data_IF_026237213729
#
_entry.id   IF_026237213729
#
_cell.length_a   1.000
_cell.length_b   1.000
_cell.length_c   1.000
_cell.angle_alpha   90.00
_cell.angle_beta   90.00
_cell.angle_gamma   90.00
#
_symmetry.space_group_name_H-M   'P 1'
#
loop_
_entity.id
_entity.type
_entity.pdbx_description
1 polymer ?
#
# COMPACT_ATOMS: atom_id res chain seq x y z
N UNK A 1 -45.73 81.46 -0.85
CA UNK A 1 -46.82 82.09 0.23
C UNK A 1 -46.85 81.70 1.57
N UNK A 2 -46.96 82.88 2.19
CA UNK A 2 -46.87 82.87 3.90
C UNK A 2 -48.03 81.54 4.38
N UNK A 3 -47.74 80.75 5.39
CA UNK A 3 -48.68 80.02 5.81
C UNK A 3 -49.21 81.09 7.12
N UNK A 4 -50.54 80.98 6.44
CA UNK A 4 -51.63 81.77 7.84
C UNK A 4 -51.90 80.48 9.29
N UNK A 5 -51.47 81.10 10.27
CA UNK A 5 -51.97 80.59 11.19
C UNK A 5 -52.97 80.67 12.15
N UNK A 6 -53.97 79.46 12.22
CA UNK A 6 -55.19 79.82 13.29
C UNK A 6 -54.78 79.18 14.15
N UNK A 7 -55.42 79.78 15.57
CA UNK A 7 -55.01 78.93 16.43
C UNK A 7 -56.43 78.76 17.66
N UNK A 8 -56.74 77.93 18.17
CA UNK A 8 -58.36 77.99 19.09
C UNK A 8 -57.78 77.67 20.51
N UNK A 9 -58.32 77.95 21.78
CA UNK A 9 -57.96 77.56 22.59
C UNK A 9 -59.18 76.62 23.18
N UNK A 10 -59.02 75.25 23.37
CA UNK A 10 -59.87 74.23 23.82
C UNK A 10 -59.78 73.77 25.14
N UNK A 11 -60.83 73.08 25.43
CA UNK A 11 -60.96 72.55 26.82
C UNK A 11 -60.04 71.20 27.22
N UNK A 12 -59.55 70.92 27.73
CA UNK A 12 -58.19 69.46 27.71
C UNK A 12 -59.35 68.59 27.63
N UNK A 13 -60.39 68.47 27.32
CA UNK A 13 -61.33 66.70 27.02
C UNK A 13 -61.02 66.85 25.64
N UNK A 14 -61.81 68.12 25.00
CA UNK A 14 -61.59 67.81 23.36
C UNK A 14 -60.21 67.69 22.95
N UNK A 15 -59.21 68.65 23.11
CA UNK A 15 -57.80 68.54 23.07
C UNK A 15 -57.01 67.01 22.74
N UNK A 16 -57.78 66.29 24.11
CA UNK A 16 -57.45 64.64 23.94
C UNK A 16 -58.24 63.82 22.50
N UNK A 17 -59.50 64.15 22.74
CA UNK A 17 -60.21 63.65 22.08
C UNK A 17 -59.83 63.62 20.33
N UNK A 18 -59.42 64.94 20.07
CA UNK A 18 -58.56 65.62 19.02
C UNK A 18 -57.56 65.11 18.65
N UNK A 19 -57.04 65.04 19.44
CA UNK A 19 -55.58 64.66 19.61
C UNK A 19 -55.59 62.61 18.93
N UNK A 20 -56.56 62.06 19.90
CA UNK A 20 -56.63 60.93 19.25
C UNK A 20 -57.51 60.46 18.32
N UNK A 21 -58.04 61.20 17.73
CA UNK A 21 -58.85 60.90 16.26
C UNK A 21 -57.72 61.01 14.67
N UNK A 22 -56.71 62.22 15.21
CA UNK A 22 -55.36 62.67 14.50
C UNK A 22 -54.83 61.20 14.10
N UNK A 23 -54.32 60.88 15.74
CA UNK A 23 -53.42 59.59 15.70
C UNK A 23 -53.78 58.67 15.15
N UNK A 24 -55.33 57.95 14.93
CA UNK A 24 -55.84 56.81 14.49
C UNK A 24 -56.32 57.64 12.96
N UNK A 25 -56.67 58.67 12.33
CA UNK A 25 -56.43 58.91 11.07
C UNK A 25 -55.31 59.03 9.88
N UNK A 26 -54.19 58.76 11.06
CA UNK A 26 -52.62 58.55 10.03
C UNK A 26 -52.56 60.21 9.86
N UNK A 27 -53.29 61.13 9.09
CA UNK A 27 -52.80 62.34 8.84
C UNK A 27 -52.00 63.00 9.69
N UNK A 28 -51.36 64.20 8.76
CA UNK A 28 -51.24 65.49 9.98
C UNK A 28 -52.16 66.10 10.88
N UNK A 29 -52.26 66.84 11.43
CA UNK A 29 -52.78 67.71 12.17
C UNK A 29 -53.59 69.03 11.45
N UNK A 30 -52.88 68.99 10.35
CA UNK A 30 -52.97 70.10 9.08
C UNK A 30 -53.97 69.27 8.59
N UNK A 31 -53.90 68.35 7.97
CA UNK A 31 -54.92 67.51 7.18
C UNK A 31 -55.82 67.27 7.77
N UNK A 32 -55.64 66.89 8.95
CA UNK A 32 -57.21 66.77 9.80
C UNK A 32 -58.12 67.68 9.80
N UNK A 33 -57.52 68.55 10.02
CA UNK A 33 -58.35 70.13 10.35
C UNK A 33 -59.13 70.17 9.00
N UNK A 34 -58.13 70.45 7.98
CA UNK A 34 -58.47 70.84 6.73
C UNK A 34 -60.18 69.66 6.19
N UNK A 35 -59.89 68.62 6.29
CA UNK A 35 -60.54 67.78 6.12
C UNK A 35 -61.92 67.47 6.99
N UNK A 36 -61.99 68.33 7.93
CA UNK A 36 -62.66 68.17 9.39
C UNK A 36 -64.12 69.14 9.14
N UNK A 37 -63.09 70.40 8.46
CA UNK A 37 -63.57 71.39 7.99
C UNK A 37 -64.62 71.61 7.21
N UNK A 38 -64.38 70.98 6.04
CA UNK A 38 -64.72 70.53 4.43
C UNK A 38 -65.91 69.62 4.72
N UNK A 39 -65.77 68.55 5.94
CA UNK A 39 -66.72 67.52 5.98
C UNK A 39 -67.88 68.13 6.57
N UNK A 40 -68.00 69.06 7.72
CA UNK A 40 -68.27 70.48 7.90
C UNK A 40 -69.27 70.68 7.47
N UNK A 41 -68.76 71.44 5.91
CA UNK A 41 -69.49 72.67 4.78
C UNK A 41 -70.29 71.33 4.25
N UNK A 42 -69.63 70.23 3.93
CA UNK A 42 -70.43 69.20 3.44
C UNK A 42 -71.68 68.82 4.18
N UNK A 43 -71.73 68.72 5.50
CA UNK A 43 -72.92 68.78 6.41
C UNK A 43 -74.00 69.64 6.33
N UNK A 44 -73.37 71.16 6.48
CA UNK A 44 -73.92 72.14 6.06
C UNK A 44 -74.91 72.82 5.21
N UNK A 45 -74.05 71.94 3.81
CA UNK A 45 -74.77 71.85 2.44
C UNK A 45 -75.55 70.59 2.93
N UNK A 46 -75.70 69.63 3.10
CA UNK A 46 -76.80 68.67 3.15
C UNK A 46 -78.00 69.16 3.88
N UNK A 47 -78.06 70.03 4.97
CA UNK A 47 -79.42 71.07 5.06
C UNK A 47 -79.54 71.39 4.83
N UNK A 48 -79.02 72.46 3.50
CA UNK A 48 -79.81 73.42 3.21
C UNK A 48 -80.87 73.03 1.60
N UNK A 49 -81.96 73.69 2.02
CA UNK A 49 -83.57 73.42 1.47
C UNK A 49 -83.58 73.17 0.09
N UNK A 50 -82.41 74.02 -0.92
CA UNK A 50 -81.88 73.16 -1.96
C UNK A 50 -81.16 72.59 -2.55
N UNK A 51 -80.48 71.92 -2.01
CA UNK A 51 -79.68 70.25 -1.57
C UNK A 51 -80.57 68.90 -1.49
N UNK A 52 -81.98 69.04 -0.58
CA UNK A 52 -82.52 68.25 -0.08
C UNK A 52 -83.30 67.59 -1.50
N UNK A 53 -83.62 67.98 -2.62
CA UNK A 53 -83.82 67.44 -3.71
C UNK A 53 -82.69 66.14 -4.45
N UNK A 54 -81.42 66.83 -4.12
CA UNK A 54 -80.03 65.62 -4.38
C UNK A 54 -79.61 64.73 -2.80
N UNK A 55 -80.31 64.98 -1.94
CA UNK A 55 -80.23 64.16 -0.76
C UNK A 55 -80.17 62.90 -0.76
N UNK A 56 -81.00 62.35 -1.55
CA UNK A 56 -80.87 60.63 -1.70
C UNK A 56 -79.76 60.11 -2.66
N UNK A 57 -79.26 60.98 -3.52
CA UNK A 57 -78.16 60.93 -4.63
C UNK A 57 -77.11 60.98 -3.86
N UNK A 58 -76.54 61.66 -3.16
CA UNK A 58 -75.20 61.89 -1.79
C UNK A 58 -75.43 60.62 -1.02
N UNK A 59 -76.41 59.96 -0.72
CA UNK A 59 -76.71 58.97 0.48
C UNK A 59 -76.26 57.71 -0.52
N UNK A 60 -76.54 57.45 -1.75
CA UNK A 60 -76.26 56.76 -2.89
C UNK A 60 -74.55 56.42 -2.97
N UNK A 61 -74.58 57.56 -3.20
CA UNK A 61 -72.63 57.99 -3.58
C UNK A 61 -71.93 57.85 -2.61
N UNK A 62 -72.01 58.22 -1.43
CA UNK A 62 -71.64 57.71 0.45
C UNK A 62 -71.78 56.22 0.23
N UNK A 63 -72.62 55.58 0.06
CA UNK A 63 -73.21 54.25 0.46
C UNK A 63 -72.08 53.28 -0.63
N UNK A 64 -71.98 53.70 -2.36
CA UNK A 64 -70.99 53.47 -2.86
C UNK A 64 -69.51 53.52 -2.45
N UNK A 65 -69.26 54.74 -2.44
CA UNK A 65 -67.41 54.73 -2.19
C UNK A 65 -67.46 54.54 -0.54
N UNK A 66 -68.21 53.81 0.06
CA UNK A 66 -68.37 53.32 1.49
C UNK A 66 -68.12 51.52 1.23
N UNK A 67 -68.59 51.50 0.13
CA UNK A 67 -68.54 49.88 -0.73
C UNK A 67 -67.42 49.93 -1.43
N UNK A 68 -67.03 50.85 -1.87
CA UNK A 68 -65.81 50.60 -3.23
C UNK A 68 -64.24 50.93 -1.45
N UNK A 69 -64.71 51.84 -0.74
CA UNK A 69 -63.44 51.41 0.24
C UNK A 69 -63.79 49.96 1.33
N UNK A 70 -64.50 49.32 1.35
CA UNK A 70 -64.15 47.85 1.70
C UNK A 70 -63.68 46.73 0.93
N UNK A 71 -64.25 46.95 -0.53
CA UNK A 71 -63.71 46.68 -0.72
C UNK A 71 -62.10 46.68 -1.22
N UNK A 72 -61.55 47.54 -1.31
CA UNK A 72 -60.11 47.63 -1.28
C UNK A 72 -59.63 47.14 0.20
N UNK A 73 -60.38 47.53 1.36
CA UNK A 73 -59.47 47.32 2.26
C UNK A 73 -59.08 45.57 2.38
N UNK A 74 -60.47 44.79 1.81
CA UNK A 74 -60.30 43.46 1.88
C UNK A 74 -59.62 42.88 0.51
N UNK A 75 -59.15 43.71 -0.40
CA UNK A 75 -57.95 43.11 -1.29
C UNK A 75 -56.84 43.72 -0.54
N UNK A 76 -56.36 44.86 0.17
CA UNK A 76 -55.11 44.92 0.46
C UNK A 76 -54.67 43.84 1.38
N UNK A 77 -56.24 43.44 2.35
CA UNK A 77 -56.15 42.59 3.25
C UNK A 77 -55.38 41.43 2.58
N UNK A 78 -55.75 40.76 1.63
CA UNK A 78 -56.10 39.62 0.85
C UNK A 78 -54.53 39.46 0.53
N UNK A 79 -54.10 40.71 -0.49
CA UNK A 79 -52.73 40.74 -0.62
C UNK A 79 -51.37 40.64 0.67
N UNK A 80 -51.97 41.33 1.90
CA UNK A 80 -50.80 40.89 2.49
C UNK A 80 -50.93 39.64 3.28
N UNK A 81 -52.09 38.77 3.48
CA UNK A 81 -51.83 37.56 3.60
C UNK A 81 -51.85 36.67 2.68
N UNK A 82 -51.64 36.81 1.38
CA UNK A 82 -51.32 36.03 0.22
C UNK A 82 -49.19 36.30 -0.13
N UNK A 83 -49.16 37.49 1.01
CA UNK A 83 -47.67 37.61 0.61
C UNK A 83 -46.91 37.28 2.08
N UNK A 84 -47.76 37.13 2.88
CA UNK A 84 -47.24 36.36 4.50
C UNK A 84 -47.17 35.03 4.24
N UNK A 85 -48.03 34.12 3.80
CA UNK A 85 -48.10 32.71 2.81
C UNK A 85 -47.05 32.74 2.34
N UNK A 86 -46.64 33.59 1.44
CA UNK A 86 -45.42 33.31 -0.01
C UNK A 86 -44.07 33.39 0.85
N UNK A 87 -44.29 34.34 1.69
CA UNK A 87 -42.99 34.90 2.64
C UNK A 87 -42.49 33.39 3.95
N UNK A 88 -43.52 33.23 4.10
CA UNK A 88 -43.49 31.41 5.33
C UNK A 88 -42.96 30.59 4.18
N UNK A 89 -43.51 30.33 2.87
CA UNK A 89 -43.35 29.26 2.65
C UNK A 89 -41.95 29.21 1.96
N UNK A 90 -41.29 30.70 1.01
CA UNK A 90 -39.79 30.64 1.36
C UNK A 90 -39.14 30.34 1.85
N UNK A 91 -39.44 31.21 3.44
CA UNK A 91 -38.90 30.29 5.01
C UNK A 91 -38.00 29.23 4.96
N UNK A 92 -39.15 28.48 4.58
CA UNK A 92 -39.80 26.60 4.99
C UNK A 92 -38.12 26.44 3.58
N UNK A 93 -38.69 26.73 2.70
CA UNK A 93 -37.61 26.26 1.71
C UNK A 93 -36.43 26.41 1.44
N UNK A 94 -36.14 27.50 2.43
CA UNK A 94 -34.67 28.10 2.39
C UNK A 94 -34.14 27.56 3.73
N UNK A 95 -34.91 26.87 4.72
CA UNK A 95 -34.20 26.36 6.01
C UNK A 95 -34.24 25.08 5.26
N UNK A 96 -34.86 24.12 4.84
CA UNK A 96 -34.29 22.96 3.77
C UNK A 96 -33.21 22.80 3.65
N UNK A 97 -33.21 23.75 2.23
CA UNK A 97 -31.97 24.06 1.29
C UNK A 97 -30.76 24.28 1.86
N UNK A 98 -30.80 24.63 3.15
CA UNK A 98 -29.78 24.74 4.20
C UNK A 98 -29.60 23.67 4.96
N UNK A 99 -29.95 23.46 5.48
CA UNK A 99 -30.14 21.48 5.97
C UNK A 99 -29.52 20.78 4.97
N UNK A 100 -29.65 20.57 3.60
CA UNK A 100 -29.28 19.79 2.90
C UNK A 100 -27.75 19.96 1.87
N UNK A 101 -27.71 21.80 2.47
CA UNK A 101 -25.73 22.59 2.13
C UNK A 101 -25.29 21.76 3.52
N UNK A 102 -25.57 21.68 4.49
CA UNK A 102 -25.25 21.64 5.76
C UNK A 102 -24.57 19.54 6.07
N UNK A 103 -25.64 18.92 5.30
CA UNK A 103 -25.40 17.80 5.24
C UNK A 103 -24.25 17.53 3.75
N UNK A 104 -24.43 18.05 3.00
CA UNK A 104 -23.50 17.62 1.96
C UNK A 104 -22.02 18.13 2.35
N UNK A 105 -22.09 19.35 3.63
CA UNK A 105 -20.53 19.70 3.69
C UNK A 105 -20.32 19.08 4.02
N UNK A 106 -20.78 17.84 5.84
CA UNK A 106 -20.19 16.86 6.38
C UNK A 106 -19.71 16.14 5.60
N UNK A 107 -21.06 15.49 4.33
CA UNK A 107 -19.99 14.39 3.82
C UNK A 107 -19.14 14.91 3.37
N UNK A 108 -18.78 16.03 2.75
CA UNK A 108 -17.60 16.50 1.81
C UNK A 108 -16.24 16.30 2.78
N UNK A 109 -16.85 16.66 3.89
CA UNK A 109 -15.34 16.55 4.87
C UNK A 109 -15.12 15.26 5.35
N UNK A 110 -16.05 14.54 6.04
CA UNK A 110 -15.98 13.37 5.95
C UNK A 110 -15.36 12.70 5.03
N UNK A 111 -15.67 12.59 3.96
CA UNK A 111 -14.55 11.80 2.63
C UNK A 111 -13.34 12.13 2.20
N UNK A 112 -13.01 14.07 2.20
CA UNK A 112 -11.78 14.24 2.51
C UNK A 112 -10.32 13.83 3.78
N UNK A 113 -11.51 13.78 4.72
CA UNK A 113 -10.90 12.95 5.56
C UNK A 113 -10.05 11.49 5.44
N UNK A 114 -11.03 10.57 5.16
CA UNK A 114 -10.49 9.27 4.67
C UNK A 114 -9.98 8.80 3.19
N UNK A 115 -9.09 10.40 2.45
CA UNK A 115 -8.93 10.94 1.63
C UNK A 115 -7.27 10.83 2.11
N UNK A 116 -7.64 11.62 3.02
CA UNK A 116 -6.35 12.23 3.67
C UNK A 116 -5.63 10.95 4.20
N UNK A 117 -6.42 10.16 4.81
CA UNK A 117 -6.12 9.11 5.35
C UNK A 117 -5.57 7.95 4.48
N UNK A 118 -5.94 7.11 3.78
CA UNK A 118 -5.51 6.76 2.32
C UNK A 118 -4.38 7.12 1.78
N UNK A 119 -4.07 8.79 1.49
CA UNK A 119 -3.29 9.11 0.98
C UNK A 119 -2.14 9.06 2.01
N UNK A 120 -1.75 9.19 3.39
CA UNK A 120 -1.03 8.88 4.33
C UNK A 120 -0.47 7.04 4.07
N UNK A 121 -1.51 6.38 4.66
CA UNK A 121 -1.19 4.83 4.49
C UNK A 121 -0.41 4.37 2.94
N UNK A 122 -0.72 5.05 1.76
CA UNK A 122 -0.53 4.54 0.49
C UNK A 122 1.06 5.46 0.80
N UNK A 123 1.22 6.50 1.28
CA UNK A 123 2.49 6.74 1.33
C UNK A 123 3.77 6.44 2.48
N UNK A 124 3.29 5.47 3.26
CA UNK A 124 3.70 4.94 4.32
C UNK A 124 4.13 3.59 3.55
N UNK A 125 3.14 3.02 2.63
CA UNK A 125 3.25 1.53 1.49
C UNK A 125 4.49 1.64 1.12
N UNK A 126 4.52 2.94 0.51
CA UNK A 126 5.10 3.41 -0.64
C UNK A 126 7.14 3.42 -0.26
N UNK A 127 6.74 4.09 1.02
CA UNK A 127 8.52 4.04 1.60
C UNK A 127 8.55 2.55 2.17
N UNK A 128 7.85 1.50 2.52
CA UNK A 128 8.31 0.42 3.10
C UNK A 128 8.36 -0.74 2.00
N UNK A 129 7.60 -0.65 0.58
CA UNK A 129 7.90 -0.73 -0.42
C UNK A 129 9.11 -0.87 -1.22
N UNK A 130 9.92 0.76 -0.80
CA UNK A 130 11.17 0.66 -1.78
C UNK A 130 11.88 0.32 -0.34
N UNK A 131 11.91 0.43 0.62
CA UNK A 131 12.54 -0.58 1.50
C UNK A 131 13.18 -1.56 1.30
N UNK A 132 12.13 -2.49 0.88
CA UNK A 132 12.14 -3.97 0.39
C UNK A 132 12.99 -4.24 -0.57
N UNK A 133 12.42 -2.86 -1.40
CA UNK A 133 13.01 -3.22 -2.91
C UNK A 133 15.03 -2.91 -3.02
N UNK A 134 14.86 -2.27 -2.06
CA UNK A 134 16.51 -2.04 -1.57
C UNK A 134 17.45 -2.53 -0.93
N UNK A 135 16.63 -3.51 -0.25
CA UNK A 135 17.13 -4.60 0.53
C UNK A 135 17.28 -6.00 -0.37
N UNK A 136 16.47 -6.50 -1.19
CA UNK A 136 16.14 -7.13 -1.92
C UNK A 136 17.02 -6.91 -3.00
N UNK A 137 17.72 -6.02 -3.24
CA UNK A 137 18.81 -5.64 -4.52
C UNK A 137 20.09 -5.87 -3.77
N UNK A 138 20.34 -5.52 -2.44
CA UNK A 138 21.63 -5.98 -1.49
C UNK A 138 21.96 -6.77 -1.16
N UNK A 139 20.88 -8.00 -1.09
CA UNK A 139 21.04 -9.35 -1.28
C UNK A 139 21.09 -10.06 -1.95
N UNK A 140 21.07 -9.30 -3.67
CA UNK A 140 21.22 -9.91 -5.02
C UNK A 140 22.89 -9.79 -4.99
N UNK A 141 23.11 -8.86 -4.80
CA UNK A 141 24.46 -8.45 -4.59
C UNK A 141 25.57 -9.16 -3.90
N UNK A 142 24.91 -9.49 -2.53
CA UNK A 142 26.15 -10.15 -1.91
C UNK A 142 25.84 -11.28 -2.17
N UNK A 143 24.00 -12.57 -2.59
CA UNK A 143 24.72 -13.68 -3.50
C UNK A 143 25.77 -13.91 -4.35
N UNK A 144 25.67 -12.75 -5.56
CA UNK A 144 26.90 -12.63 -6.27
C UNK A 144 27.91 -12.74 -5.94
N UNK A 145 28.20 -11.76 -5.44
CA UNK A 145 29.76 -11.67 -4.38
C UNK A 145 29.86 -13.45 -3.82
N UNK A 146 28.69 -13.94 -3.37
CA UNK A 146 29.39 -15.31 -2.45
C UNK A 146 29.46 -16.31 -3.77
N UNK A 147 28.34 -16.40 -4.43
CA UNK A 147 28.56 -17.19 -5.89
C UNK A 147 30.15 -16.70 -6.56
N UNK A 148 30.68 -16.07 -6.66
CA UNK A 148 31.91 -15.14 -7.22
C UNK A 148 33.01 -15.95 -6.53
N UNK A 149 32.68 -15.84 -4.94
CA UNK A 149 33.77 -16.45 -3.96
C UNK A 149 33.93 -18.19 -4.00
N UNK A 150 32.86 -19.05 -4.34
CA UNK A 150 32.81 -20.66 -4.60
C UNK A 150 33.18 -20.82 -6.09
N UNK A 151 33.01 -19.99 -6.85
CA UNK A 151 33.70 -20.49 -7.73
C UNK A 151 35.26 -20.50 -7.61
N UNK A 152 35.69 -19.21 -7.19
CA UNK A 152 37.36 -18.93 -6.95
C UNK A 152 37.63 -19.71 -6.25
N UNK A 153 37.04 -20.57 -4.73
CA UNK A 153 37.31 -21.33 -4.03
C UNK A 153 37.43 -23.04 -4.96
N UNK A 154 36.07 -22.98 -5.87
CA UNK A 154 36.41 -24.46 -6.50
C UNK A 154 37.17 -24.04 -7.38
N UNK A 155 38.10 -23.43 -8.19
CA UNK A 155 39.00 -23.08 -8.98
C UNK A 155 40.36 -23.56 -8.32
N UNK A 156 40.42 -23.06 -6.95
CA UNK A 156 41.93 -23.41 -6.27
C UNK A 156 41.54 -24.64 -5.79
N UNK A 157 40.53 -25.37 -5.33
CA UNK A 157 40.74 -26.68 -5.10
C UNK A 157 40.39 -27.73 -6.64
N UNK A 158 40.47 -27.37 -7.40
CA UNK A 158 41.12 -28.05 -8.52
C UNK A 158 42.12 -27.67 -9.02
N UNK A 159 42.94 -26.64 -8.96
CA UNK A 159 44.21 -26.63 -9.03
C UNK A 159 44.74 -27.30 -7.98
N UNK A 160 44.67 -27.26 -6.66
CA UNK A 160 45.71 -27.74 -5.27
C UNK A 160 45.85 -29.32 -5.87
N UNK A 161 43.88 -29.83 -6.27
CA UNK A 161 43.93 -31.80 -6.41
C UNK A 161 45.10 -32.10 -7.77
N UNK A 162 44.74 -31.35 -8.42
CA UNK A 162 45.69 -31.65 -9.83
C UNK A 162 47.14 -31.33 -9.76
N UNK A 163 48.18 -30.84 -8.77
CA UNK A 163 48.97 -30.43 -8.80
C UNK A 163 49.37 -31.34 -7.99
N UNK A 164 48.54 -31.86 -6.85
CA UNK A 164 49.10 -33.13 -5.63
C UNK A 164 48.77 -34.41 -7.01
N UNK A 165 48.22 -34.53 -7.63
CA UNK A 165 47.93 -35.72 -8.26
C UNK A 165 49.31 -35.78 -9.33
N UNK A 166 49.31 -34.77 -10.22
CA UNK A 166 51.03 -34.65 -11.12
C UNK A 166 51.71 -34.78 -10.25
N UNK A 167 52.51 -34.48 -8.62
CA UNK A 167 53.32 -35.16 -7.73
C UNK A 167 53.20 -36.07 -7.73
N UNK A 168 52.10 -36.94 -7.03
CA UNK A 168 51.93 -38.46 -7.19
C UNK A 168 52.31 -39.58 -8.34
N UNK A 169 51.75 -38.49 -9.21
CA UNK A 169 52.01 -39.34 -10.33
C UNK A 169 53.46 -39.73 -10.99
N UNK A 170 54.09 -38.78 -10.99
CA UNK A 170 55.28 -38.15 -11.36
C UNK A 170 56.40 -38.99 -10.02
N UNK A 171 55.75 -39.08 -9.15
CA UNK A 171 56.66 -39.73 -7.73
C UNK A 171 56.79 -41.55 -8.28
N UNK A 172 55.38 -41.84 -8.27
CA UNK A 172 54.62 -43.20 -8.88
C UNK A 172 55.89 -43.75 -10.23
N UNK A 173 56.03 -42.27 -11.42
CA UNK A 173 56.88 -42.96 -12.41
C UNK A 173 58.54 -43.14 -12.05
N UNK A 174 58.94 -42.34 -11.09
CA UNK A 174 60.45 -42.71 -10.72
C UNK A 174 60.80 -43.84 -9.88
N UNK A 175 59.69 -44.25 -8.86
CA UNK A 175 59.74 -45.25 -8.48
C UNK A 175 59.70 -46.48 -9.53
N UNK A 176 58.53 -46.54 -10.22
CA UNK A 176 58.37 -47.56 -11.27
C UNK A 176 60.03 -47.73 -12.43
N UNK A 177 60.32 -46.76 -12.37
CA UNK A 177 61.51 -46.35 -13.07
C UNK A 177 62.64 -47.46 -12.67
N UNK A 178 63.01 -46.92 -11.17
CA UNK A 178 63.63 -46.95 -10.03
C UNK A 178 63.55 -48.83 -9.93
N UNK A 179 62.35 -49.16 -10.06
CA UNK A 179 62.10 -50.65 -9.80
C UNK A 179 62.28 -51.41 -11.00
N UNK A 180 62.41 -51.00 -12.30
CA UNK A 180 62.82 -51.64 -13.56
C UNK A 180 64.10 -51.88 -13.40
N UNK A 181 65.16 -50.84 -13.05
CA UNK A 181 66.34 -50.73 -12.69
C UNK A 181 66.87 -51.47 -12.21
N UNK A 182 66.64 -51.39 -10.53
CA UNK A 182 66.88 -52.76 -9.70
C UNK A 182 66.84 -54.19 -10.60
N UNK A 183 65.62 -54.57 -11.19
CA UNK A 183 64.59 -56.03 -11.19
C UNK A 183 65.96 -56.26 -12.73
N UNK A 184 66.63 -55.24 -13.51
CA UNK A 184 67.88 -55.69 -14.71
C UNK A 184 68.76 -55.78 -13.66
N UNK A 185 69.26 -54.85 -12.62
CA UNK A 185 70.42 -55.33 -12.58
C UNK A 185 70.29 -56.76 -11.69
N UNK A 186 69.55 -57.08 -10.86
CA UNK A 186 69.50 -58.08 -10.24
C UNK A 186 69.41 -59.39 -11.47
N UNK A 187 68.67 -59.08 -12.11
CA UNK A 187 68.55 -60.19 -13.56
C UNK A 187 70.04 -60.10 -14.43
N UNK A 188 70.95 -59.11 -14.15
CA UNK A 188 72.26 -59.55 -14.53
C UNK A 188 73.05 -59.81 -13.22
N UNK A 189 72.80 -59.78 -12.30
CA UNK A 189 73.36 -60.67 -10.99
C UNK A 189 73.03 -62.22 -11.46
N UNK A 190 71.93 -62.38 -11.82
CA UNK A 190 71.51 -64.15 -11.57
C UNK A 190 72.44 -64.46 -12.99
N UNK A 191 72.32 -63.75 -14.06
CA UNK A 191 72.79 -64.48 -14.63
C UNK A 191 74.42 -64.57 -14.79
N UNK A 192 75.04 -63.71 -14.01
CA UNK A 192 76.66 -63.56 -13.54
C UNK A 192 76.75 -64.68 -12.88
N UNK A 193 75.48 -65.45 -11.70
CA UNK A 193 76.16 -66.23 -11.51
C UNK A 193 75.51 -67.47 -11.60
N UNK A 194 74.89 -67.55 -12.50
CA UNK A 194 74.38 -68.69 -13.31
C UNK A 194 75.77 -69.11 -14.14
N UNK A 195 76.29 -68.00 -15.07
CA UNK A 195 77.38 -68.12 -15.40
C UNK A 195 79.38 -68.50 -14.60
N UNK A 196 78.78 -68.02 -13.47
CA UNK A 196 80.00 -68.25 -12.34
C UNK A 196 79.53 -70.15 -12.01
N UNK A 197 78.18 -70.05 -11.74
CA UNK A 197 77.89 -71.96 -11.63
C UNK A 197 78.50 -72.70 -12.64
N UNK A 198 77.98 -72.20 -14.18
CA UNK A 198 78.57 -73.36 -15.36
C UNK A 198 79.84 -73.46 -15.02
N UNK A 199 80.72 -72.00 -14.90
CA UNK A 199 82.51 -72.15 -15.23
C UNK A 199 82.62 -73.26 -14.22
N UNK A 200 82.22 -73.01 -12.73
CA UNK A 200 82.81 -73.70 -11.84
C UNK A 200 82.48 -75.40 -11.83
N UNK A 201 81.21 -75.71 -12.51
CA UNK A 201 81.22 -77.07 -12.93
C UNK A 201 81.71 -77.61 -13.78
N UNK A 202 82.20 -76.54 -14.93
CA UNK A 202 83.32 -76.72 -16.10
C UNK A 202 84.85 -77.10 -15.53
N UNK A 203 84.87 -76.45 -14.69
CA UNK A 203 86.37 -76.80 -14.00
C UNK A 203 86.21 -77.73 -13.20
N UNK A 204 85.37 -78.23 -12.30
CA UNK A 204 84.84 -79.49 -11.77
C UNK A 204 85.31 -80.48 -12.87
N UNK A 205 84.50 -80.27 -13.78
CA UNK A 205 84.51 -81.39 -14.78
C UNK A 205 85.72 -81.75 -15.29
N UNK A 206 86.26 -80.90 -15.58
CA UNK A 206 87.50 -80.39 -16.34
C UNK A 206 89.30 -81.32 -14.90
N UNK A 207 88.49 -80.75 -13.86
CA UNK A 207 89.43 -81.69 -12.53
C UNK A 207 89.23 -82.80 -12.15
N UNK A 208 88.17 -83.46 -12.93
CA UNK A 208 87.44 -84.93 -12.37
C UNK A 208 88.21 -85.81 -13.35
N UNK A 209 89.04 -85.39 -14.40
CA UNK A 209 89.63 -86.78 -15.39
C UNK A 209 90.93 -86.81 -14.88
N UNK A 210 92.01 -86.93 -13.77
CA UNK A 210 92.94 -87.75 -13.20
C UNK A 210 92.67 -88.12 -12.08
N UNK A 211 92.77 -89.43 -11.54
CA UNK A 211 92.58 -90.14 -10.13
C UNK A 211 92.01 -89.83 -9.05
N UNK A 212 90.65 -91.10 -8.91
CA UNK A 212 90.50 -92.05 -8.50
C UNK A 212 91.01 -92.29 -6.67
N UNK A 213 89.99 -92.70 -5.74
CA UNK A 213 89.72 -93.47 -4.52
C UNK A 213 89.88 -92.73 -3.47
N UNK A 214 88.29 -92.91 -2.29
CA UNK A 214 87.48 -94.51 -2.48
C UNK A 214 86.35 -93.33 -1.79
N UNK A 215 85.51 -94.33 -1.38
CA UNK A 215 83.97 -95.24 -0.22
C UNK A 215 83.56 -94.46 0.86
N UNK A 216 82.82 -94.22 1.11
CA UNK A 216 81.31 -95.21 1.14
C UNK A 216 79.96 -93.87 1.57
N UNK A 217 78.95 -94.54 1.48
CA UNK A 217 77.60 -94.57 2.43
C UNK A 217 76.83 -93.63 2.61
N UNK A 218 75.84 -93.28 2.56
CA UNK A 218 74.54 -92.87 2.91
C UNK A 218 73.74 -91.85 2.42
N UNK A 219 72.11 -92.92 2.73
CA UNK A 219 71.06 -92.85 1.71
C UNK A 219 69.80 -91.31 2.37
N UNK A 220 68.70 -91.57 1.93
CA UNK A 220 68.46 -90.07 1.44
C UNK A 220 67.00 -89.77 2.65
N UNK A 221 66.16 -88.69 2.28
CA UNK A 221 65.39 -88.57 1.57
C UNK A 221 64.98 -87.35 0.56
N UNK A 222 64.74 -86.68 -0.71
CA UNK A 222 63.41 -86.97 -1.47
C UNK A 222 62.40 -86.23 -0.49
N UNK A 223 61.21 -85.07 -1.07
CA UNK A 223 60.12 -85.01 -1.58
C UNK A 223 60.21 -83.42 -1.61
N UNK A 224 59.90 -82.90 -3.01
CA UNK A 224 58.49 -82.75 -3.85
C UNK A 224 57.27 -82.05 -3.77
N UNK A 225 56.74 -81.53 -4.28
CA UNK A 225 55.55 -80.82 -4.49
C UNK A 225 54.84 -80.01 -3.01
N UNK A 226 53.98 -79.22 -3.97
CA UNK A 226 53.21 -78.64 -4.16
C UNK A 226 52.79 -77.24 -3.79
N UNK A 227 52.48 -76.23 -5.09
CA UNK A 227 51.18 -75.96 -5.37
C UNK A 227 50.02 -75.98 -4.32
N UNK A 228 49.22 -75.04 -4.00
CA UNK A 228 47.77 -74.85 -3.71
C UNK A 228 47.52 -73.27 -3.57
N UNK A 229 47.19 -72.14 -4.08
CA UNK A 229 45.36 -71.88 -4.85
C UNK A 229 45.18 -71.74 -3.73
N UNK A 230 44.55 -70.46 -3.03
CA UNK A 230 43.20 -69.78 -3.48
C UNK A 230 42.61 -69.68 -1.97
N UNK A 231 41.43 -69.15 -1.50
CA UNK A 231 41.62 -67.85 -1.62
C UNK A 231 40.30 -67.72 -0.30
N UNK A 232 39.45 -66.71 -0.01
CA UNK A 232 38.29 -66.28 0.77
C UNK A 232 38.64 -65.38 2.51
N UNK A 233 38.79 -64.21 2.18
CA UNK A 233 36.86 -64.10 2.42
C UNK A 233 37.25 -62.66 2.49
N UNK A 234 36.09 -61.85 1.52
CA UNK A 234 35.67 -60.39 1.55
C UNK A 234 34.76 -60.60 2.46
N UNK A 235 34.30 -59.48 3.56
CA UNK A 235 33.13 -59.18 4.17
C UNK A 235 33.16 -57.50 3.94
N UNK A 236 32.29 -56.49 3.40
CA UNK A 236 31.07 -56.60 3.01
C UNK A 236 30.66 -54.88 3.02
N UNK A 237 30.28 -54.65 1.78
CA UNK A 237 29.69 -53.75 1.72
C UNK A 237 28.71 -53.19 2.66
N UNK A 238 28.97 -51.80 3.44
CA UNK A 238 27.44 -51.52 3.92
C UNK A 238 27.23 -49.95 3.20
N UNK A 239 26.65 -49.52 2.37
CA UNK A 239 26.11 -48.50 1.91
C UNK A 239 24.93 -47.84 3.25
N UNK A 240 25.41 -46.34 3.14
CA UNK A 240 24.69 -45.41 3.88
C UNK A 240 24.86 -44.16 2.87
N UNK A 241 23.88 -43.98 2.17
CA UNK A 241 22.96 -43.30 0.90
C UNK A 241 23.88 -41.53 1.64
N UNK A 242 24.06 -40.91 0.32
CA UNK A 242 24.10 -39.62 0.84
C UNK A 242 22.40 -39.31 0.89
N UNK A 243 21.99 -38.13 0.78
CA UNK A 243 21.15 -36.74 0.63
C UNK A 243 21.09 -35.79 1.41
N UNK A 244 21.83 -34.88 0.72
CA UNK A 244 21.44 -33.66 1.22
C UNK A 244 20.92 -32.60 -0.11
N UNK A 245 19.27 -32.45 0.50
CA UNK A 245 18.97 -31.28 -0.71
C UNK A 245 18.42 -30.34 0.36
N UNK A 246 18.23 -29.34 0.78
CA UNK A 246 18.05 -27.97 0.63
C UNK A 246 16.75 -27.39 -0.33
N UNK A 247 15.77 -27.47 0.28
CA UNK A 247 15.09 -25.39 -0.01
C UNK A 247 13.90 -25.35 -0.12
N UNK A 248 12.98 -24.39 0.66
CA UNK A 248 11.98 -23.55 0.22
C UNK A 248 10.77 -23.63 1.42
N UNK A 249 10.35 -22.66 1.93
CA UNK A 249 9.26 -22.46 2.48
C UNK A 249 8.69 -21.27 0.99
N UNK A 250 7.25 -20.60 1.53
CA UNK A 250 6.72 -20.47 2.36
C UNK A 250 4.77 -20.97 2.46
N UNK A 251 3.79 -20.67 3.45
CA UNK A 251 2.61 -19.97 3.52
C UNK A 251 1.69 -20.89 3.15
N UNK A 252 0.55 -21.58 4.13
CA UNK A 252 -0.71 -20.95 3.69
C UNK A 252 -1.53 -21.38 5.08
N UNK A 253 -1.89 -20.10 6.34
CA UNK A 253 -3.09 -20.85 6.96
C UNK A 253 -3.78 -19.34 7.83
N UNK A 254 -4.37 -18.39 6.71
CA UNK A 254 -5.15 -17.69 7.19
C UNK A 254 -6.43 -18.27 7.59
#
# INVERSE_FOLDING_TARGET
>A
MASETFGVKVNPEIKEKVSSMIAVSGLSSKEWFESVVTLYELQTYKHHESAKKYLSDLEILQEHTSRINEVFSSLIKKVIDDNNYTSTEIAKVTLEKQRIIEELEQQVQFLNKELTEINRELSETHKSWKQLDELCSAQKETIFHLQSELERQNALISKFNQEEFDKVTNELRGLKQTLEIATLRHEKEIQELIAQHQQEVIEKYLSNSKSTGERQKGRPPKKAVQEESLPIEVPSIQESSSNTAYNKDPDNER
#
